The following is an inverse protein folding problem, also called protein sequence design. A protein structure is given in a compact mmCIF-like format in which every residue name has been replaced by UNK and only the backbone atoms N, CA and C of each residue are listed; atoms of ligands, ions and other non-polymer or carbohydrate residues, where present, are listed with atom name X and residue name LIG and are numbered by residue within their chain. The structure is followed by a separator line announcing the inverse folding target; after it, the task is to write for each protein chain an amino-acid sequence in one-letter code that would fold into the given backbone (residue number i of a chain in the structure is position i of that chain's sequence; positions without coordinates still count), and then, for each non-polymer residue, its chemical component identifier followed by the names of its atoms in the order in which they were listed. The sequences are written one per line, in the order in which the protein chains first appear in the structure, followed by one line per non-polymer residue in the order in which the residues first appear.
data_IF_446454908786
#
_entry.id   IF_446454908786
#
_cell.length_a   1.000
_cell.length_b   1.000
_cell.length_c   1.000
_cell.angle_alpha   90.00
_cell.angle_beta   90.00
_cell.angle_gamma   90.00
#
_symmetry.space_group_name_H-M   'P 1'
#
loop_
_entity.id
_entity.type
_entity.pdbx_description
1 polymer ?
#
# COMPACT_ATOMS: atom_id res chain seq x y z
N UNK A 1 -5.33 -34.40 -6.96
CA UNK A 1 -5.74 -33.27 -8.02
C UNK A 1 -4.77 -31.97 -7.54
N UNK A 2 -3.21 -31.94 -8.29
CA UNK A 2 -2.81 -32.47 -8.68
C UNK A 2 -3.19 -31.75 -9.85
N UNK A 3 -2.61 -30.41 -10.46
CA UNK A 3 -2.41 -29.92 -11.91
C UNK A 3 -2.53 -28.31 -11.51
N UNK A 4 -1.96 -27.71 -11.97
CA UNK A 4 -1.47 -26.40 -11.64
C UNK A 4 -0.36 -25.47 -11.69
N UNK A 5 0.84 -26.35 -11.77
CA UNK A 5 2.05 -26.17 -11.34
C UNK A 5 2.83 -26.00 -12.93
N UNK A 6 3.76 -24.97 -12.74
CA UNK A 6 4.71 -24.37 -13.76
C UNK A 6 4.12 -23.73 -14.53
N UNK A 7 3.42 -22.51 -15.05
CA UNK A 7 4.10 -21.20 -15.75
C UNK A 7 5.06 -20.75 -15.70
N UNK A 8 6.41 -20.98 -16.93
CA UNK A 8 7.54 -20.25 -16.98
C UNK A 8 7.49 -18.63 -16.56
N UNK A 9 8.49 -18.46 -15.96
CA UNK A 9 8.64 -16.68 -15.72
C UNK A 9 8.63 -15.80 -17.21
N UNK A 10 8.80 -16.30 -18.34
CA UNK A 10 8.58 -15.75 -19.51
C UNK A 10 7.21 -15.54 -19.33
N UNK A 11 6.22 -16.20 -18.93
CA UNK A 11 4.65 -15.45 -19.39
C UNK A 11 4.16 -14.81 -17.95
N UNK A 12 5.08 -14.51 -16.85
CA UNK A 12 4.82 -13.37 -16.08
C UNK A 12 5.01 -12.32 -16.37
N UNK A 13 6.44 -12.10 -17.12
CA UNK A 13 6.71 -10.92 -17.03
C UNK A 13 6.58 -10.45 -19.06
N UNK A 14 5.97 -11.56 -19.65
CA UNK A 14 4.98 -11.16 -20.64
C UNK A 14 3.71 -11.20 -20.21
N UNK A 15 3.27 -11.31 -19.16
CA UNK A 15 2.14 -11.40 -18.88
C UNK A 15 1.75 -10.27 -17.94
N UNK A 16 2.79 -9.42 -17.90
CA UNK A 16 3.23 -7.62 -17.36
C UNK A 16 2.95 -7.23 -18.04
N UNK A 17 3.77 -7.26 -19.00
CA UNK A 17 3.79 -6.94 -20.13
C UNK A 17 2.00 -6.37 -21.03
N UNK A 18 2.01 -7.73 -21.28
CA UNK A 18 0.65 -7.77 -22.07
C UNK A 18 -0.49 -7.43 -20.92
N UNK A 19 -0.49 -7.09 -19.73
CA UNK A 19 -1.70 -6.72 -18.93
C UNK A 19 -1.59 -5.06 -19.14
N UNK A 20 -0.13 -4.73 -19.28
CA UNK A 20 0.24 -3.35 -19.74
C UNK A 20 -0.01 -2.90 -21.13
N UNK A 21 -0.24 -3.46 -22.19
CA UNK A 21 -0.09 -3.44 -23.44
C UNK A 21 -1.79 -3.58 -23.33
N UNK A 22 -2.53 -4.10 -22.44
CA UNK A 22 -4.07 -4.02 -22.61
C UNK A 22 -4.54 -3.09 -21.55
N UNK A 23 -4.28 -1.80 -21.08
CA UNK A 23 -4.37 -1.01 -20.53
C UNK A 23 -3.53 0.57 -21.11
N UNK A 24 -4.58 1.77 -21.27
CA UNK A 24 -4.41 2.74 -22.12
C UNK A 24 -3.67 3.42 -21.01
N UNK A 25 -2.52 4.12 -21.52
CA UNK A 25 -1.80 5.68 -20.08
C UNK A 25 -3.11 5.87 -19.50
N UNK A 26 -3.72 7.09 -19.97
CA UNK A 26 -4.39 7.49 -18.68
C UNK A 26 -5.29 6.37 -18.26
N UNK A 27 -5.86 5.47 -18.35
CA UNK A 27 -5.84 3.74 -17.33
C UNK A 27 -4.87 3.61 -16.03
N UNK A 28 -3.41 3.55 -16.54
CA UNK A 28 -2.33 3.20 -16.09
C UNK A 28 -1.80 4.69 -14.97
N UNK A 29 -2.03 5.61 -15.54
CA UNK A 29 -1.85 6.81 -14.64
C UNK A 29 -2.71 7.00 -13.46
N UNK A 30 -4.07 6.73 -14.04
CA UNK A 30 -5.59 7.18 -12.77
C UNK A 30 -4.88 6.11 -12.05
N UNK A 31 -4.63 4.98 -12.36
CA UNK A 31 -4.69 3.40 -10.93
C UNK A 31 -3.46 4.23 -10.09
N UNK A 32 -2.19 4.52 -10.84
CA UNK A 32 -1.38 4.71 -9.81
C UNK A 32 -1.53 6.11 -8.76
N UNK A 33 -2.28 7.15 -9.51
CA UNK A 33 -2.73 8.36 -8.87
C UNK A 33 -3.59 7.85 -7.75
N UNK A 34 -5.10 6.87 -7.85
CA UNK A 34 -5.93 6.67 -7.21
C UNK A 34 -5.30 5.96 -5.82
N UNK A 35 -4.02 5.06 -6.05
CA UNK A 35 -2.71 3.79 -5.22
C UNK A 35 -2.78 4.98 -4.17
N UNK A 36 -1.99 5.87 -5.37
CA UNK A 36 -1.08 7.00 -4.22
C UNK A 36 -1.39 7.92 -3.38
N UNK A 37 -3.48 8.14 -3.68
CA UNK A 37 -4.18 8.95 -2.71
C UNK A 37 -4.38 8.06 -1.62
N UNK A 38 -4.78 6.73 -1.69
CA UNK A 38 -4.92 5.75 -0.92
C UNK A 38 -3.55 5.40 -0.11
N UNK A 39 -2.43 5.68 -0.49
CA UNK A 39 -1.17 5.35 0.34
C UNK A 39 -0.96 6.22 1.43
N UNK A 40 -0.92 7.66 0.80
CA UNK A 40 -1.22 9.47 1.25
C UNK A 40 -2.41 9.57 2.36
N UNK A 41 -3.35 8.91 2.28
CA UNK A 41 -4.42 8.83 3.09
C UNK A 41 -4.43 9.32 4.37
N UNK A 42 -3.60 8.47 5.25
CA UNK A 42 -3.46 8.62 6.66
C UNK A 42 -2.36 9.84 6.94
N UNK A 43 -1.67 10.41 6.39
CA UNK A 43 -0.83 11.63 6.16
C UNK A 43 -1.93 12.91 6.01
N UNK A 44 -2.82 13.15 4.72
CA UNK A 44 -3.73 13.74 4.51
C UNK A 44 -4.53 14.04 5.56
N UNK A 45 -5.03 12.83 6.42
CA UNK A 45 -6.20 12.80 7.15
C UNK A 45 -5.54 13.58 8.16
N UNK A 46 -4.61 13.58 9.26
CA UNK A 46 -3.65 13.85 9.62
C UNK A 46 -3.59 15.87 9.62
N UNK A 47 -3.15 16.10 8.63
CA UNK A 47 -3.06 17.16 8.44
C UNK A 47 -4.19 18.35 8.15
N UNK A 48 -5.64 17.58 7.78
CA UNK A 48 -6.68 17.97 8.02
C UNK A 48 -7.00 17.95 9.10
N UNK A 49 -7.32 16.64 10.12
CA UNK A 49 -7.86 16.95 11.61
C UNK A 49 -7.16 18.08 12.49
N UNK A 50 -5.20 18.17 12.45
CA UNK A 50 -4.52 19.09 12.90
C UNK A 50 -5.14 20.30 12.92
N UNK A 51 -5.94 20.90 12.27
CA UNK A 51 -6.74 22.74 11.93
C UNK A 51 -7.46 22.13 13.57
N UNK A 52 -7.93 21.16 13.57
CA UNK A 52 -8.89 21.32 15.00
C UNK A 52 -7.97 20.94 16.41
N UNK A 53 -6.64 20.86 16.49
CA UNK A 53 -5.63 20.24 16.89
C UNK A 53 -5.43 21.33 18.30
N UNK A 54 -5.37 21.41 19.32
CA UNK A 54 -4.98 22.35 20.22
C UNK A 54 -4.09 22.21 21.30
N UNK A 55 -3.61 22.98 21.62
CA UNK A 55 -2.62 22.50 23.06
C UNK A 55 -3.06 23.89 24.14
N UNK A 56 -3.10 23.15 25.58
CA UNK A 56 -3.32 23.83 26.44
C UNK A 56 -1.36 24.03 27.28
N UNK A 57 -0.95 25.19 26.99
CA UNK A 57 0.17 26.14 27.33
C UNK A 57 0.54 25.77 29.13
N UNK A 58 -0.34 25.93 29.29
CA UNK A 58 -0.19 25.60 31.01
C UNK A 58 -1.85 25.96 31.57
N UNK A 59 -2.23 24.85 32.18
CA UNK A 59 -3.06 24.29 32.89
C UNK A 59 -3.26 24.47 34.61
N UNK A 60 -2.86 26.18 34.66
CA UNK A 60 -3.45 27.09 35.87
C UNK A 60 -4.39 26.69 36.89
N UNK A 61 -5.53 26.26 35.92
CA UNK A 61 -6.85 26.48 36.44
C UNK A 61 -6.94 24.65 37.23
N UNK A 62 -5.77 24.09 36.56
CA UNK A 62 -6.19 22.72 37.18
C UNK A 62 -5.15 23.07 38.98
N UNK A 63 -4.46 23.75 38.73
CA UNK A 63 -4.02 24.15 40.42
C UNK A 63 -4.52 24.57 40.93
N UNK A 64 -5.60 25.41 40.68
CA UNK A 64 -6.53 25.81 41.53
C UNK A 64 -6.34 27.38 42.26
N UNK A 65 -4.95 28.02 41.15
CA UNK A 65 -4.79 29.35 41.39
C UNK A 65 -5.03 30.49 40.82
N UNK A 66 -5.84 31.07 41.39
CA UNK A 66 -5.93 32.16 40.73
C UNK A 66 -5.05 33.20 41.04
N UNK A 67 -3.81 33.31 40.48
CA UNK A 67 -2.74 34.14 40.71
C UNK A 67 -1.61 34.10 39.94
N UNK A 68 -0.42 35.05 39.68
CA UNK A 68 0.85 34.52 39.07
C UNK A 68 1.35 33.41 39.44
N UNK A 69 0.93 31.97 39.20
CA UNK A 69 1.26 31.16 39.75
C UNK A 69 2.87 31.24 39.54
N UNK A 70 4.00 30.56 39.63
CA UNK A 70 5.37 30.97 40.22
C UNK A 70 5.70 29.15 40.39
N UNK A 71 6.08 28.66 39.57
CA UNK A 71 6.85 26.97 39.61
C UNK A 71 8.06 27.25 40.27
N UNK A 72 8.11 26.38 41.53
CA UNK A 72 9.67 26.72 41.71
C UNK A 72 10.26 25.48 41.26
N UNK A 73 11.33 25.29 40.58
CA UNK A 73 12.34 23.77 40.03
C UNK A 73 13.49 24.18 40.24
N UNK A 74 14.41 23.74 41.03
CA UNK A 74 15.41 23.73 42.27
C UNK A 74 16.45 25.00 42.06
N UNK A 75 15.25 25.99 43.02
CA UNK A 75 15.40 26.95 43.35
C UNK A 75 15.22 28.49 42.78
N UNK A 76 14.92 27.95 41.47
CA UNK A 76 14.57 29.16 40.17
C UNK A 76 12.78 29.79 40.23
N UNK A 77 12.04 30.60 40.51
CA UNK A 77 10.82 31.10 39.93
C UNK A 77 10.66 31.24 38.59
N UNK A 78 9.75 30.01 37.87
CA UNK A 78 9.37 30.57 36.72
C UNK A 78 7.67 31.43 36.83
N UNK A 79 7.49 31.97 36.23
CA UNK A 79 6.18 32.59 36.23
C UNK A 79 5.62 31.89 34.75
N UNK A 80 4.38 31.71 35.75
CA UNK A 80 3.16 30.74 34.54
C UNK A 80 2.97 31.13 33.20
N UNK A 81 2.75 31.25 32.65
CA UNK A 81 2.13 31.95 31.45
C UNK A 81 0.52 32.06 31.92
N UNK A 82 0.14 33.21 31.78
CA UNK A 82 -1.23 33.32 32.53
C UNK A 82 -2.43 33.54 31.02
N UNK A 83 -2.06 32.17 30.63
CA UNK A 83 -2.86 31.86 29.14
C UNK A 83 -4.18 30.91 29.82
N UNK A 84 -5.67 31.69 29.57
CA UNK A 84 -6.65 31.01 30.06
C UNK A 84 -7.07 30.42 29.43
N UNK A 85 -6.51 30.06 27.86
CA UNK A 85 -6.78 29.34 26.55
C UNK A 85 -5.81 28.52 26.05
N UNK A 86 -6.70 27.56 25.47
CA UNK A 86 -5.73 26.71 24.66
C UNK A 86 -5.33 27.56 23.26
N UNK A 87 -4.38 27.00 22.54
CA UNK A 87 -3.63 27.60 21.26
C UNK A 87 -3.69 26.83 20.29
N UNK A 88 -3.51 27.30 18.93
CA UNK A 88 -3.99 26.23 17.68
C UNK A 88 -2.09 25.84 16.99
N UNK A 89 -2.38 24.57 17.48
CA UNK A 89 -1.07 23.48 17.11
C UNK A 89 -0.18 24.04 15.75
N UNK A 90 -0.77 24.66 14.91
CA UNK A 90 -0.26 25.24 13.61
C UNK A 90 0.20 26.39 13.76
N UNK A 91 -0.56 27.46 14.35
CA UNK A 91 -0.18 28.54 14.96
C UNK A 91 -0.34 28.91 15.68
N UNK A 92 0.51 29.50 17.18
CA UNK A 92 0.54 29.51 18.30
C UNK A 92 0.52 30.97 18.39
N UNK A 93 0.03 32.14 17.56
CA UNK A 93 0.09 33.51 17.55
C UNK A 93 -1.53 33.39 17.60
N UNK A 94 -2.11 32.76 17.29
CA UNK A 94 -3.53 31.93 17.54
C UNK A 94 -4.65 31.62 18.60
N UNK A 95 -5.16 31.91 19.38
CA UNK A 95 -6.25 31.26 20.31
C UNK A 95 -7.01 30.32 19.59
N UNK A 96 -7.49 29.16 20.72
CA UNK A 96 -7.94 27.90 19.70
C UNK A 96 -9.37 28.22 19.77
N UNK A 97 -10.16 27.99 18.90
CA UNK A 97 -11.83 28.55 18.64
C UNK A 97 -12.61 30.00 19.12
N UNK A 98 -11.31 30.85 18.89
CA UNK A 98 -11.44 32.51 19.25
C UNK A 98 -10.95 32.80 17.68
N UNK A 99 -11.72 34.00 17.78
CA UNK A 99 -11.92 35.05 16.34
C UNK A 99 -11.12 34.16 15.06
N UNK A 100 -10.39 34.57 14.56
CA UNK A 100 -9.84 34.12 13.36
C UNK A 100 -9.66 32.30 13.06
N UNK A 101 -9.42 31.92 14.10
CA UNK A 101 -9.33 30.33 14.08
C UNK A 101 -10.83 30.16 14.23
N UNK A 102 -12.14 30.31 14.93
CA UNK A 102 -13.07 30.06 14.78
C UNK A 102 -13.89 29.80 13.50
N UNK A 103 -13.65 31.75 13.36
CA UNK A 103 -14.38 31.92 12.36
C UNK A 103 -14.11 31.65 10.72
N UNK A 104 -12.61 31.44 10.25
CA UNK A 104 -12.24 31.35 9.32
C UNK A 104 -11.70 29.79 9.19
N UNK A 105 -10.66 28.93 9.56
CA UNK A 105 -9.86 28.09 9.97
C UNK A 105 -10.91 26.88 10.37
N UNK A 106 -11.50 27.05 10.80
CA UNK A 106 -12.78 25.80 11.30
C UNK A 106 -13.60 25.23 10.66
N UNK A 107 -14.56 26.40 9.99
CA UNK A 107 -15.16 26.09 9.15
C UNK A 107 -14.59 25.51 7.88
N UNK A 108 -13.29 25.91 7.05
CA UNK A 108 -12.61 25.44 6.10
C UNK A 108 -11.96 24.32 6.49
N UNK A 109 -11.89 23.83 7.56
CA UNK A 109 -11.42 22.54 7.82
C UNK A 109 -12.40 21.79 7.74
N UNK A 110 -13.36 22.11 7.54
CA UNK A 110 -14.71 21.41 8.02
C UNK A 110 -15.33 20.88 7.04
N UNK A 111 -14.79 21.71 6.06
CA UNK A 111 -15.13 21.57 4.82
C UNK A 111 -14.11 20.42 3.97
N UNK A 112 -12.92 21.15 4.54
CA UNK A 112 -11.60 19.54 4.04
C UNK A 112 -11.97 18.71 4.54
N UNK A 113 -12.54 18.05 5.63
CA UNK A 113 -12.81 17.14 6.33
C UNK A 113 -13.69 16.27 5.76
N UNK A 114 -14.69 17.03 5.02
CA UNK A 114 -16.00 15.97 4.51
C UNK A 114 -15.67 16.16 3.21
N UNK A 115 -15.59 16.97 2.37
CA UNK A 115 -14.81 17.10 0.97
C UNK A 115 -13.86 16.20 0.73
N UNK A 116 -12.57 16.47 1.54
CA UNK A 116 -10.95 15.71 1.20
C UNK A 116 -10.86 14.47 2.17
N UNK A 117 -11.18 14.32 3.40
CA UNK A 117 -11.03 13.01 4.06
C UNK A 117 -12.16 12.40 3.92
N UNK A 118 -13.32 12.61 3.78
CA UNK A 118 -14.64 11.41 3.86
C UNK A 118 -14.91 11.10 2.40
N UNK A 119 -14.01 11.54 1.48
CA UNK A 119 -14.40 11.22 -0.12
C UNK A 119 -13.59 9.99 -0.46
N UNK A 120 -12.33 9.77 -0.24
CA UNK A 120 -11.81 8.77 -0.16
C UNK A 120 -12.73 6.68 0.03
N UNK A 121 -13.38 6.78 1.36
CA UNK A 121 -14.16 5.75 1.71
C UNK A 121 -15.16 5.83 1.12
N UNK A 122 -15.69 6.85 0.92
CA UNK A 122 -17.30 6.91 -0.09
C UNK A 122 -17.15 6.74 -1.43
N UNK A 123 -15.70 7.56 -2.11
CA UNK A 123 -15.43 6.81 -3.31
C UNK A 123 -15.20 5.60 -3.80
N UNK A 124 -15.10 5.02 -3.12
CA UNK A 124 -13.84 3.77 -2.92
C UNK A 124 -15.17 2.96 -2.72
N UNK A 125 -15.95 2.89 -1.36
CA UNK A 125 -17.17 1.99 -1.65
C UNK A 125 -18.24 2.67 -2.76
N UNK A 126 -18.69 3.65 -3.70
CA UNK A 126 -19.52 3.68 -4.11
C UNK A 126 -18.77 2.94 -5.53
N UNK A 127 -17.64 3.02 -5.60
CA UNK A 127 -17.51 2.94 -7.12
C UNK A 127 -17.43 1.00 -6.99
N UNK A 128 -16.97 0.71 -5.60
CA UNK A 128 -17.10 -0.59 -5.91
C UNK A 128 -18.10 -1.37 -6.07
N UNK A 129 -19.61 -0.54 -5.17
CA UNK A 129 -20.42 -0.81 -5.23
C UNK A 129 -21.39 -1.01 -6.66
N UNK A 130 -20.80 0.26 -7.83
CA UNK A 130 -21.37 0.00 -8.91
C UNK A 130 -20.69 -1.02 -9.74
N UNK A 131 -19.73 -1.43 -9.98
CA UNK A 131 -19.04 -2.36 -10.44
C UNK A 131 -19.57 -3.94 -9.67
N UNK A 132 -20.10 -3.97 -8.82
CA UNK A 132 -20.71 -4.94 -7.84
C UNK A 132 -20.60 -6.24 -8.66
N UNK A 133 -21.72 -5.95 -9.75
CA UNK A 133 -22.24 -7.04 -10.52
C UNK A 133 -21.00 -7.90 -11.34
N UNK A 134 -19.79 -7.42 -12.09
CA UNK A 134 -18.92 -7.18 -13.15
C UNK A 134 -17.47 -7.61 -12.20
N UNK A 135 -17.41 -7.90 -11.05
CA UNK A 135 -15.93 -7.96 -9.72
C UNK A 135 -15.48 -9.41 -10.37
N UNK A 136 -15.94 -10.74 -11.09
CA UNK A 136 -15.48 -11.36 -11.63
C UNK A 136 -14.41 -11.55 -13.42
N UNK A 137 -15.14 -10.25 -13.94
CA UNK A 137 -14.39 -9.47 -15.11
C UNK A 137 -13.16 -9.46 -14.92
N UNK A 138 -12.06 -9.62 -15.90
CA UNK A 138 -10.72 -9.38 -16.58
C UNK A 138 -10.48 -7.90 -16.51
N UNK A 139 -11.40 -7.13 -16.87
CA UNK A 139 -10.97 -6.24 -16.98
C UNK A 139 -11.42 -5.08 -15.89
N UNK A 140 -12.29 -5.47 -14.84
CA UNK A 140 -12.61 -5.32 -13.90
C UNK A 140 -11.59 -5.35 -12.84
N UNK A 141 -10.84 -6.54 -12.85
CA UNK A 141 -9.94 -7.25 -12.18
C UNK A 141 -8.64 -6.36 -12.21
N UNK A 142 -8.40 -5.69 -13.39
CA UNK A 142 -7.00 -5.31 -13.77
C UNK A 142 -7.35 -4.03 -13.36
N UNK A 143 -7.88 -3.06 -13.40
CA UNK A 143 -8.61 -1.73 -13.15
C UNK A 143 -8.71 -1.59 -11.67
N UNK A 144 -9.68 -2.40 -10.74
CA UNK A 144 -10.10 -2.03 -9.60
C UNK A 144 -9.20 -3.20 -8.32
N UNK A 145 -8.73 -4.62 -9.18
CA UNK A 145 -8.08 -5.81 -8.31
C UNK A 145 -7.40 -5.49 -7.31
N UNK A 146 -6.78 -3.87 -7.18
CA UNK A 146 -5.68 -3.62 -6.20
C UNK A 146 -6.63 -3.36 -4.99
N UNK A 147 -8.22 -2.78 -5.05
CA UNK A 147 -9.16 -2.45 -3.97
C UNK A 147 -9.69 -3.60 -3.08
N UNK A 148 -9.55 -4.76 -3.92
CA UNK A 148 -10.66 -5.89 -3.50
C UNK A 148 -10.42 -7.54 -3.91
N UNK A 149 -8.98 -7.46 -4.68
CA UNK A 149 -8.45 -8.43 -4.86
C UNK A 149 -8.53 -9.67 -3.77
N UNK A 150 -7.55 -9.05 -2.53
CA UNK A 150 -7.30 -9.64 -1.28
C UNK A 150 -8.33 -9.95 -0.65
N UNK A 151 -9.58 -9.31 -0.70
CA UNK A 151 -10.85 -9.93 0.31
C UNK A 151 -11.83 -10.80 -0.34
N UNK A 152 -12.39 -11.73 0.12
CA UNK A 152 -14.10 -12.70 -0.37
C UNK A 152 -14.59 -11.61 -1.28
N UNK A 153 -15.72 -12.28 -2.35
CA UNK A 153 -16.41 -11.70 -2.68
C UNK A 153 -17.72 -10.89 -1.65
N UNK A 154 -17.51 -11.62 -0.72
CA UNK A 154 -18.93 -10.83 0.16
C UNK A 154 -18.67 -9.45 1.10
N UNK A 155 -16.76 -9.52 1.05
CA UNK A 155 -16.59 -8.62 1.50
C UNK A 155 -15.69 -7.32 0.87
N UNK A 156 -15.91 -6.88 -0.69
CA UNK A 156 -15.69 -6.78 -1.74
C UNK A 156 -15.27 -5.05 -0.90
N UNK A 157 -15.65 -4.57 -0.50
CA UNK A 157 -16.27 -2.84 0.14
C UNK A 157 -14.89 -2.96 1.48
N UNK A 158 -14.58 -4.00 1.85
CA UNK A 158 -13.55 -3.58 3.44
C UNK A 158 -12.65 -2.85 3.40
N UNK A 159 -12.09 -2.31 2.53
CA UNK A 159 -10.82 -0.97 2.28
C UNK A 159 -11.49 0.19 2.48
N UNK A 160 -12.96 0.35 2.50
CA UNK A 160 -13.66 1.43 2.85
C UNK A 160 -13.86 1.32 4.45
N UNK A 161 -14.04 0.54 4.85
CA UNK A 161 -13.86 -0.07 6.46
C UNK A 161 -12.23 0.27 6.88
N UNK A 162 -11.17 -0.15 6.19
CA UNK A 162 -10.10 0.19 6.87
C UNK A 162 -10.13 1.57 6.59
N UNK A 163 -10.39 2.09 5.67
CA UNK A 163 -10.29 3.83 5.88
C UNK A 163 -10.91 4.32 6.94
N UNK A 164 -11.85 4.36 7.34
CA UNK A 164 -12.90 4.48 8.01
C UNK A 164 -11.90 4.50 9.91
N UNK A 165 -11.30 3.62 9.91
CA UNK A 165 -10.85 2.92 10.67
C UNK A 165 -9.50 4.15 11.03
N UNK A 166 -8.33 4.24 9.69
CA UNK A 166 -7.56 5.40 10.13
C UNK A 166 -8.16 6.79 10.20
N UNK A 167 -9.16 6.91 10.33
CA UNK A 167 -10.40 8.06 10.18
C UNK A 167 -10.26 8.28 11.67
N UNK A 168 -10.72 7.22 12.19
CA UNK A 168 -10.92 6.81 13.81
C UNK A 168 -9.72 7.00 14.51
N UNK A 169 -9.20 7.03 14.24
CA UNK A 169 -7.51 6.38 14.71
C UNK A 169 -6.77 7.71 14.58
N UNK A 170 -6.86 8.53 13.54
CA UNK A 170 -6.67 10.14 13.53
C UNK A 170 -7.30 10.92 14.30
N UNK A 171 -8.74 10.52 13.88
CA UNK A 171 -9.64 11.95 15.02
C UNK A 171 -9.62 11.74 16.54
N UNK A 172 -9.06 10.36 17.12
CA UNK A 172 -8.85 10.42 18.45
C UNK A 172 -7.47 10.74 18.83
N UNK A 173 -6.26 10.98 17.71
CA UNK A 173 -5.04 11.42 18.13
C UNK A 173 -5.07 12.74 18.16
N UNK A 174 -5.80 13.45 17.51
CA UNK A 174 -5.92 14.80 17.21
C UNK A 174 -6.86 15.48 18.08
N UNK A 175 -8.23 15.01 18.69
CA UNK A 175 -9.28 15.26 19.91
C UNK A 175 -8.57 15.06 20.71
N UNK A 176 -7.61 13.78 21.25
CA UNK A 176 -7.23 13.26 22.38
C UNK A 176 -5.69 13.99 22.71
N UNK A 177 -5.37 14.95 22.06
CA UNK A 177 -4.79 16.05 22.37
C UNK A 177 -4.48 17.15 23.50
N UNK A 178 -5.91 17.29 23.65
CA UNK A 178 -6.61 17.93 25.10
C UNK A 178 -6.40 17.05 26.54
N UNK A 179 -6.19 16.04 25.78
CA UNK A 179 -6.74 14.84 26.60
C UNK A 179 -5.43 14.51 27.90
N UNK A 180 -5.41 13.82 28.92
CA UNK A 180 -4.49 13.40 29.60
C UNK A 180 -3.90 12.28 28.38
N UNK A 181 -2.37 12.10 28.49
CA UNK A 181 -1.75 11.05 27.43
C UNK A 181 -2.58 9.92 27.81
N UNK A 182 -2.82 9.61 29.07
CA UNK A 182 -3.69 8.32 29.53
C UNK A 182 -4.69 8.16 28.86
N UNK A 183 -5.63 8.72 28.24
CA UNK A 183 -6.95 8.87 28.19
C UNK A 183 -6.98 8.60 26.90
N UNK A 184 -6.00 9.67 26.16
CA UNK A 184 -5.80 9.54 24.83
C UNK A 184 -5.27 8.24 24.64
N UNK A 185 -4.33 7.02 25.36
CA UNK A 185 -3.79 6.06 25.10
C UNK A 185 -5.12 5.44 25.19
N UNK A 186 -5.58 5.21 26.37
CA UNK A 186 -6.74 4.22 26.29
C UNK A 186 -8.12 4.51 25.22
N UNK A 187 -8.05 5.38 24.60
CA UNK A 187 -9.42 5.69 23.49
C UNK A 187 -8.72 4.80 22.45
N UNK A 188 -7.15 5.28 21.68
CA UNK A 188 -6.74 4.34 20.54
C UNK A 188 -6.77 3.25 20.64
N UNK A 189 -6.70 2.49 21.94
CA UNK A 189 -6.64 1.04 22.55
C UNK A 189 -8.61 0.51 21.97
N UNK A 190 -9.10 1.78 22.67
CA UNK A 190 -10.89 0.84 22.34
C UNK A 190 -10.70 0.65 21.27
N UNK A 191 -10.55 1.64 20.14
CA UNK A 191 -10.83 1.96 18.86
C UNK A 191 -9.84 0.69 17.84
N UNK A 192 -8.48 0.28 18.48
CA UNK A 192 -7.81 -0.43 17.49
C UNK A 192 -8.40 -1.91 18.08
N UNK A 193 -9.11 -2.15 19.30
CA UNK A 193 -9.82 -3.27 19.78
C UNK A 193 -10.92 -3.72 19.29
N UNK A 194 -11.96 -2.95 18.97
CA UNK A 194 -13.00 -2.88 18.28
C UNK A 194 -12.65 -3.22 16.73
N UNK A 195 -11.85 -2.50 15.97
CA UNK A 195 -11.81 -3.11 14.89
C UNK A 195 -11.09 -4.23 14.40
N UNK A 196 -9.80 -5.02 15.51
CA UNK A 196 -9.85 -5.73 15.17
C UNK A 196 -10.81 -6.89 15.28
N UNK A 197 -11.44 -6.65 16.68
CA UNK A 197 -12.56 -7.68 17.13
C UNK A 197 -13.45 -8.09 15.85
N UNK A 198 -13.50 -7.00 14.79
CA UNK A 198 -14.89 -7.27 13.98
C UNK A 198 -13.94 -7.46 12.63
N UNK A 199 -12.90 -7.55 12.92
CA UNK A 199 -11.55 -7.94 11.74
C UNK A 199 -11.70 -9.46 11.83
N UNK A 200 -11.50 -10.27 12.67
CA UNK A 200 -11.28 -11.27 13.59
C UNK A 200 -12.77 -12.18 13.58
N UNK A 201 -13.71 -11.60 13.34
CA UNK A 201 -15.42 -12.41 13.39
C UNK A 201 -15.52 -12.66 12.17
N UNK A 202 -15.38 -11.25 11.08
CA UNK A 202 -15.88 -11.23 9.84
C UNK A 202 -14.99 -11.95 8.70
N UNK A 203 -13.49 -11.73 9.03
CA UNK A 203 -12.87 -12.31 8.44
C UNK A 203 -12.60 -12.79 6.99
N UNK A 204 -12.43 -11.37 6.47
CA UNK A 204 -12.77 -10.47 5.16
C UNK A 204 -11.73 -10.63 4.23
N UNK A 205 -10.35 -11.26 4.67
CA UNK A 205 -9.30 -12.07 3.82
C UNK A 205 -9.13 -12.74 3.09
N UNK A 206 -9.33 -12.99 1.97
CA UNK A 206 -9.22 -14.39 1.21
C UNK A 206 -8.03 -15.37 1.98
N UNK A 207 -6.94 -14.83 2.07
CA UNK A 207 -5.50 -15.80 2.01
C UNK A 207 -5.71 -16.04 3.75
N UNK A 208 -5.64 -16.98 4.04
CA UNK A 208 -5.46 -17.43 5.47
C UNK A 208 -4.07 -16.97 6.38
N UNK A 209 -2.85 -17.00 5.14
CA UNK A 209 -1.47 -16.48 5.92
C UNK A 209 -1.96 -14.90 6.43
N UNK A 210 -2.41 -14.15 5.05
CA UNK A 210 -2.68 -12.69 5.28
C UNK A 210 -4.19 -12.27 6.47
N UNK A 211 -4.72 -12.87 7.05
CA UNK A 211 -5.66 -13.24 8.20
C UNK A 211 -5.18 -13.34 9.21
N UNK A 212 -3.63 -14.12 9.26
CA UNK A 212 -3.17 -14.27 10.30
C UNK A 212 -2.59 -13.21 10.44
N UNK A 213 -1.67 -12.50 9.37
CA UNK A 213 -0.47 -11.49 9.88
C UNK A 213 -1.29 -10.25 10.33
N UNK A 214 -2.82 -9.76 9.67
CA UNK A 214 -3.48 -8.93 10.16
C UNK A 214 -3.82 -9.55 11.73
N UNK A 215 -4.28 -10.50 12.27
CA UNK A 215 -4.12 -10.83 13.33
C UNK A 215 -3.38 -9.92 14.56
N UNK A 216 -2.18 -10.92 14.37
CA UNK A 216 -1.05 -10.55 14.90
C UNK A 216 -0.45 -9.09 14.81
N UNK A 217 -0.61 -8.16 13.94
CA UNK A 217 -0.42 -7.00 13.77
C UNK A 217 -1.27 -6.02 14.88
N UNK A 218 -2.26 -6.17 14.89
CA UNK A 218 -3.57 -6.20 15.76
C UNK A 218 -3.49 -6.00 17.19
N UNK A 219 -2.45 -7.56 17.26
CA UNK A 219 -2.43 -7.97 18.78
C UNK A 219 -1.18 -6.90 19.39
N UNK A 220 -0.04 -7.33 18.29
CA UNK A 220 0.95 -6.31 18.86
C UNK A 220 1.18 -4.91 18.77
N UNK A 221 0.11 -4.13 18.01
CA UNK A 221 -0.12 -2.64 18.00
C UNK A 221 -0.61 -2.29 19.58
N UNK A 222 -2.17 -3.64 19.43
CA UNK A 222 -2.79 -3.32 20.97
C UNK A 222 -1.66 -3.75 22.31
N UNK A 223 -0.61 -4.35 21.96
CA UNK A 223 0.06 -4.80 23.32
C UNK A 223 0.93 -3.76 23.53
N UNK A 224 1.50 -2.81 22.44
CA UNK A 224 2.14 -1.37 22.03
C UNK A 224 1.98 -0.90 23.21
N UNK A 225 0.37 -0.32 22.85
CA UNK A 225 -0.09 0.44 23.32
C UNK A 225 -0.42 0.49 24.73
N UNK A 226 -0.78 -0.61 24.99
CA UNK A 226 -1.04 -1.17 26.79
C UNK A 226 0.64 -1.09 27.32
N UNK A 227 1.36 -1.41 26.73
CA UNK A 227 2.58 -1.44 27.80
C UNK A 227 2.80 -0.05 27.47
N UNK A 228 3.01 0.87 27.02
CA UNK A 228 3.09 2.14 26.76
C UNK A 228 2.29 2.80 27.65
N UNK A 229 1.33 2.57 28.29
CA UNK A 229 0.41 3.13 29.01
C UNK A 229 1.36 3.19 30.60
N UNK A 230 2.25 1.99 30.20
CA UNK A 230 3.12 1.73 32.08
C UNK A 230 4.20 3.04 32.05
N UNK A 231 4.29 3.37 30.96
CA UNK A 231 5.44 5.19 31.81
C UNK A 231 3.98 6.50 31.65
N UNK A 232 3.06 6.09 31.48
CA UNK A 232 2.14 7.20 31.58
C UNK A 232 1.59 7.26 32.96
N UNK A 233 2.89 8.19 33.71
CA UNK A 233 2.21 8.75 35.39
C UNK A 233 0.80 8.97 35.40
N UNK A 234 0.06 8.01 35.44
CA UNK A 234 -1.29 8.86 36.28
C UNK A 234 -1.16 9.97 38.02
N UNK A 235 -1.75 10.92 37.79
CA UNK A 235 -1.74 11.37 39.12
C UNK A 235 -0.55 11.91 39.74
N UNK A 236 0.36 11.94 39.28
CA UNK A 236 1.73 12.44 40.01
C UNK A 236 2.31 11.68 41.43
N UNK A 237 1.93 10.29 41.41
CA UNK A 237 2.34 9.23 41.62
C UNK A 237 3.44 8.49 40.38
N UNK A 238 4.82 8.80 40.57
CA UNK A 238 5.88 8.03 39.63
C UNK A 238 5.11 6.62 40.19
N UNK A 239 4.33 5.94 39.52
CA UNK A 239 4.28 3.95 39.63
C UNK A 239 5.74 4.15 38.76
N UNK A 240 7.00 3.78 39.90
CA UNK A 240 8.46 3.91 39.51
C UNK A 240 8.56 2.27 38.63
N UNK A 241 8.66 1.72 37.72
CA UNK A 241 9.06 0.89 37.10
C UNK A 241 10.20 1.98 37.26
N UNK A 242 11.41 1.36 38.33
CA UNK A 242 12.17 2.01 38.39
C UNK A 242 13.38 2.31 37.27
N UNK A 243 14.25 2.67 37.32
CA UNK A 243 15.39 3.45 35.49
C UNK A 243 15.35 1.93 35.00
N UNK A 244 15.27 1.04 35.56
CA UNK A 244 15.63 -0.21 35.23
C UNK A 244 14.39 -0.71 34.43
N UNK A 245 13.35 -0.63 35.06
CA UNK A 245 12.08 -1.03 34.92
C UNK A 245 11.43 -0.11 33.42
N UNK A 246 11.75 0.85 33.41
CA UNK A 246 11.38 1.74 32.10
C UNK A 246 11.72 1.27 31.51
N UNK A 247 13.34 1.08 31.09
CA UNK A 247 14.25 0.54 30.01
C UNK A 247 13.54 -0.81 29.64
N UNK A 248 13.05 -1.57 30.69
CA UNK A 248 13.05 -2.97 30.63
C UNK A 248 11.84 -3.14 28.91
N UNK A 249 10.38 -2.52 29.70
CA UNK A 249 9.49 -2.28 29.09
C UNK A 249 9.61 -1.63 27.30
N UNK A 250 10.29 -0.73 27.39
CA UNK A 250 11.39 -0.23 26.63
C UNK A 250 11.45 -0.92 25.02
N UNK A 251 12.39 -1.87 25.71
CA UNK A 251 13.66 -2.97 25.03
C UNK A 251 12.21 -4.08 24.42
N UNK A 252 11.69 -4.44 25.48
CA UNK A 252 10.31 -5.42 24.83
C UNK A 252 9.28 -4.57 24.00
N UNK A 253 9.22 -3.21 23.90
CA UNK A 253 8.21 -2.72 22.96
C UNK A 253 9.10 -3.16 21.85
N UNK A 254 10.63 -2.73 21.64
CA UNK A 254 11.18 -2.54 20.60
C UNK A 254 11.67 -4.16 19.94
N UNK A 255 11.37 -5.08 21.14
CA UNK A 255 11.69 -6.44 20.60
C UNK A 255 10.29 -7.01 19.89
N UNK A 256 8.99 -6.72 20.54
CA UNK A 256 8.10 -7.72 19.96
C UNK A 256 7.87 -6.80 18.73
N UNK A 257 7.86 -5.66 18.56
CA UNK A 257 7.87 -5.09 16.81
C UNK A 257 8.68 -5.52 15.72
N UNK A 258 9.84 -5.41 16.46
CA UNK A 258 10.76 -5.98 15.33
C UNK A 258 10.60 -7.48 15.05
N UNK A 259 10.47 -8.51 16.35
CA UNK A 259 10.11 -9.65 15.76
C UNK A 259 8.72 -9.63 14.92
N UNK A 260 7.57 -9.17 14.90
CA UNK A 260 6.52 -8.73 13.86
C UNK A 260 7.16 -8.22 12.66
N UNK A 261 8.08 -7.53 12.76
CA UNK A 261 8.68 -7.32 11.54
C UNK A 261 9.02 -8.13 10.29
N UNK A 262 10.51 -8.80 11.15
CA UNK A 262 11.10 -9.80 10.88
C UNK A 262 10.22 -10.64 10.50
N UNK A 263 9.51 -11.63 11.13
CA UNK A 263 8.05 -12.35 10.67
C UNK A 263 7.71 -12.52 9.55
N UNK A 264 7.22 -10.70 9.03
CA UNK A 264 6.34 -10.24 8.03
C UNK A 264 7.45 -10.62 6.85
N UNK A 265 8.60 -10.20 6.86
CA UNK A 265 9.86 -9.87 5.81
C UNK A 265 10.02 -11.57 5.67
N UNK A 266 10.47 -12.40 6.53
CA UNK A 266 10.27 -13.93 6.61
C UNK A 266 9.52 -14.41 5.78
N UNK A 267 8.16 -14.51 6.42
CA UNK A 267 7.15 -14.93 5.45
C UNK A 267 7.08 -14.29 3.75
N UNK A 268 7.10 -13.35 3.64
CA UNK A 268 6.84 -12.80 2.73
C UNK A 268 8.04 -13.30 1.43
N UNK A 269 9.16 -13.36 2.05
CA UNK A 269 10.75 -13.73 1.54
C UNK A 269 10.22 -15.38 1.26
N UNK A 270 9.74 -16.16 2.12
CA UNK A 270 9.47 -17.68 2.11
C UNK A 270 8.46 -17.83 0.63
N UNK A 271 7.27 -16.87 0.75
CA UNK A 271 5.99 -17.27 -0.22
C UNK A 271 7.13 -16.48 -1.63
N UNK A 272 7.54 -15.55 -1.86
CA UNK A 272 8.24 -14.92 -3.21
C UNK A 272 9.13 -15.98 -3.34
N UNK A 273 10.13 -16.64 -2.48
CA UNK A 273 11.30 -17.05 -3.33
C UNK A 273 11.21 -18.47 -4.11
N UNK A 274 10.35 -19.10 -4.16
CA UNK A 274 10.17 -20.27 -5.27
C UNK A 274 10.26 -18.97 -6.67
N UNK A 275 9.66 -18.33 -6.63
CA UNK A 275 9.07 -17.57 -8.00
C UNK A 275 10.14 -16.76 -8.27
N UNK A 276 11.63 -16.02 -7.23
CA UNK A 276 12.66 -15.18 -7.52
C UNK A 276 13.61 -16.13 -7.87
N UNK A 277 13.49 -17.40 -7.20
CA UNK A 277 14.49 -18.20 -7.63
C UNK A 277 14.56 -19.08 -8.84
N UNK A 278 13.19 -18.82 -9.53
CA UNK A 278 12.68 -19.28 -10.93
C UNK A 278 12.82 -18.39 -11.77
N UNK A 279 12.37 -16.68 -11.62
CA UNK A 279 12.96 -15.83 -12.04
C UNK A 279 15.03 -15.62 -12.64
N UNK A 280 15.78 -15.69 -11.04
CA UNK A 280 17.05 -15.82 -11.20
C UNK A 280 17.65 -17.09 -11.95
N UNK A 281 17.08 -18.34 -11.88
CA UNK A 281 17.49 -19.25 -13.03
C UNK A 281 17.16 -18.53 -14.28
N UNK A 282 15.91 -18.69 -14.58
CA UNK A 282 16.07 -17.77 -16.50
C UNK A 282 16.77 -16.75 -16.43
N UNK A 283 16.97 -15.77 -15.79
CA UNK A 283 17.53 -14.96 -15.88
C UNK A 283 19.39 -15.57 -16.50
N UNK A 284 19.45 -16.35 -15.66
CA UNK A 284 20.66 -16.73 -15.83
C UNK A 284 21.06 -17.71 -17.03
N UNK A 285 20.31 -18.55 -17.41
CA UNK A 285 19.88 -19.39 -18.44
C UNK A 285 19.88 -18.69 -19.32
N UNK A 286 19.31 -17.13 -19.32
CA UNK A 286 19.39 -16.35 -21.10
C UNK A 286 20.43 -15.81 -21.13
N UNK A 287 21.30 -15.25 -20.35
CA UNK A 287 22.42 -14.80 -20.14
C UNK A 287 23.66 -14.95 -20.30
N UNK A 288 23.76 -16.39 -20.16
CA UNK A 288 24.73 -17.25 -19.87
C UNK A 288 25.19 -17.87 -21.62
N UNK A 289 24.16 -18.05 -22.56
CA UNK A 289 24.36 -18.12 -24.16
C UNK A 289 24.96 -16.57 -24.74
N UNK A 290 24.63 -16.10 -24.12
CA UNK A 290 24.80 -14.31 -24.92
C UNK A 290 26.00 -13.82 -24.71
N UNK A 291 26.24 -14.18 -23.31
CA UNK A 291 28.28 -13.72 -22.89
C UNK A 291 29.32 -14.86 -23.35
N UNK A 292 28.74 -15.94 -23.59
CA UNK A 292 29.72 -16.99 -24.23
C UNK A 292 29.78 -17.03 -25.94
N UNK A 293 28.88 -16.08 -26.43
CA UNK A 293 28.55 -15.99 -27.53
C UNK A 293 29.42 -14.81 -27.79
N UNK A 294 29.03 -13.55 -26.99
CA UNK A 294 29.92 -12.69 -27.36
C UNK A 294 31.62 -12.76 -26.52
N UNK A 295 31.92 -13.77 -26.14
CA UNK A 295 33.16 -13.76 -25.64
C UNK A 295 33.84 -14.56 -26.80
N UNK A 296 32.90 -15.45 -27.28
CA UNK A 296 34.14 -16.42 -28.46
C UNK A 296 33.76 -15.62 -30.04
N UNK A 297 33.56 -14.36 -30.10
CA UNK A 297 33.23 -13.57 -30.95
C UNK A 297 34.52 -12.45 -30.74
N UNK A 298 34.63 -12.40 -29.49
CA UNK A 298 35.95 -11.17 -28.97
C UNK A 298 37.12 -11.71 -29.05
N UNK A 299 37.14 -13.02 -29.01
CA UNK A 299 38.16 -14.05 -29.22
C UNK A 299 38.80 -14.79 -30.47
N UNK A 300 38.31 -14.22 -31.95
CA UNK A 300 38.10 -14.71 -33.25
C UNK A 300 39.56 -13.49 -33.38
N UNK A 301 40.35 -14.25 -33.44
CA UNK A 301 41.33 -13.70 -34.43
C UNK A 301 40.79 -12.90 -35.86
N UNK A 302 40.55 -11.53 -35.94
CA UNK A 302 40.36 -10.94 -37.55
C UNK A 302 40.91 -12.04 -38.45
N UNK A 303 39.98 -12.42 -39.21
CA UNK A 303 40.46 -13.24 -40.45
C UNK A 303 41.00 -11.84 -41.50
N UNK A 304 42.38 -11.95 -42.08
CA UNK A 304 43.11 -11.42 -42.98
C UNK A 304 41.75 -11.34 -44.11
N UNK A 305 41.29 -9.73 -44.24
CA UNK A 305 40.81 -9.09 -45.29
C UNK A 305 40.71 -10.22 -46.86
N UNK A 306 40.51 -10.90 -47.30
CA UNK A 306 40.51 -11.34 -48.48
C UNK A 306 39.41 -10.31 -49.57
N UNK A 307 40.25 -9.69 -50.07
CA UNK A 307 39.71 -8.18 -51.12
C UNK A 307 38.36 -8.74 -51.80
N UNK A 308 37.36 -8.62 -51.45
CA UNK A 308 36.08 -8.67 -52.17
C UNK A 308 36.27 -7.51 -53.42
N UNK A 309 36.67 -7.99 -54.58
CA UNK A 309 36.76 -7.10 -55.60
C UNK A 309 35.16 -6.39 -55.85
N UNK A 310 35.54 -5.31 -55.70
CA UNK A 310 34.16 -4.45 -56.38
C UNK A 310 33.53 -4.67 -57.80
N UNK A 311 32.49 -5.26 -57.62
CA UNK A 311 31.51 -5.54 -58.99
C UNK A 311 30.16 -4.90 -59.13
N UNK A 312 30.80 -3.33 -59.72
CA UNK A 312 29.36 -2.88 -59.94
C UNK A 312 28.30 -3.31 -60.56
N UNK A 313 27.09 -2.46 -60.69
CA UNK A 313 25.88 -2.77 -61.03
C UNK A 313 25.35 -2.49 -62.24
N UNK A 314 24.99 -3.89 -63.45
CA UNK A 314 24.28 -2.76 -64.42
C UNK A 314 24.12 -4.01 -65.06
N UNK A 315 23.12 -3.91 -66.13
CA UNK A 315 22.42 -4.41 -67.55
C UNK A 315 22.01 -5.70 -67.40
N UNK A 316 20.50 -5.95 -67.19
CA UNK A 316 19.50 -5.97 -68.03
C UNK A 316 19.60 -7.19 -68.86
N UNK A 317 18.63 -8.26 -69.13
CA UNK A 317 17.56 -9.06 -70.02
C UNK A 317 16.20 -9.95 -69.37
N UNK A 318 15.57 -9.42 -70.03
CA UNK A 318 13.79 -10.27 -70.19
C UNK A 318 14.75 -11.37 -71.29
N UNK A 319 14.10 -12.42 -71.32
CA UNK A 319 13.67 -13.39 -71.99
C UNK A 319 13.04 -15.01 -71.82
N UNK A 320 11.93 -15.32 -72.09
CA UNK A 320 11.77 -16.93 -72.40
C UNK A 320 11.81 -18.02 -71.41
N UNK A 321 10.66 -18.31 -70.85
CA UNK A 321 9.63 -19.18 -71.79
C UNK A 321 10.14 -20.48 -71.62
N UNK A 322 9.79 -21.98 -71.11
CA UNK A 322 10.20 -22.81 -71.28
C UNK A 322 9.06 -24.08 -70.44
N UNK A 323 7.97 -24.02 -70.26
CA UNK A 323 7.46 -25.52 -70.55
C UNK A 323 7.81 -26.43 -71.36
N UNK A 324 7.63 -27.79 -71.44
CA UNK A 324 6.59 -29.12 -71.14
C UNK A 324 7.56 -30.16 -71.00
N UNK A 325 6.87 -31.25 -70.45
CA UNK A 325 5.29 -31.66 -70.88
C UNK A 325 4.70 -32.45 -69.42
N UNK A 326 3.29 -32.96 -69.38
CA UNK A 326 2.97 -33.82 -68.61
C UNK A 326 1.70 -34.56 -69.84
N UNK A 327 2.22 -35.89 -69.93
CA UNK A 327 1.49 -36.69 -70.88
C UNK A 327 0.60 -37.09 -70.26
N UNK A 328 -0.41 -37.26 -70.89
CA UNK A 328 -2.20 -37.84 -70.97
C UNK A 328 -1.68 -39.02 -70.25
N UNK A 329 -2.68 -40.05 -69.85
CA UNK A 329 -3.53 -41.14 -70.72
C UNK A 329 -5.20 -41.25 -69.47
N UNK A 330 -6.13 -41.64 -70.20
CA UNK A 330 -7.64 -41.76 -69.80
C UNK A 330 -7.71 -42.96 -68.74
N UNK A 331 -8.25 -43.31 -68.41
CA UNK A 331 -9.46 -44.50 -67.99
C UNK A 331 -10.50 -43.83 -67.07
N UNK A 332 -11.82 -43.78 -67.38
CA UNK A 332 -13.30 -43.61 -66.85
C UNK A 332 -13.59 -44.59 -66.27
N UNK A 333 -14.14 -44.50 -64.85
CA UNK A 333 -15.45 -45.44 -65.04
C UNK A 333 -16.82 -44.65 -63.61
N UNK A 334 -17.62 -44.28 -63.97
CA UNK A 334 -19.01 -43.93 -62.90
C UNK A 334 -19.17 -45.06 -61.82
N UNK A 335 -19.65 -44.08 -60.97
CA UNK A 335 -21.38 -43.77 -60.71
C UNK A 335 -21.35 -43.65 -59.10
N UNK A 336 -22.75 -42.96 -58.87
CA UNK A 336 -23.86 -42.84 -58.13
C UNK A 336 -23.43 -42.49 -56.62
N UNK A 337 -24.27 -41.47 -55.83
CA UNK A 337 -25.10 -41.50 -55.27
C UNK A 337 -24.73 -40.85 -53.92
N UNK A 338 -25.80 -39.86 -53.64
CA UNK A 338 -26.47 -39.77 -51.79
C UNK A 338 -25.72 -38.53 -51.55
N UNK A 339 -26.42 -37.02 -51.70
CA UNK A 339 -27.74 -37.14 -51.02
C UNK A 339 -27.42 -36.58 -49.41
N UNK A 340 -27.34 -34.99 -49.39
CA UNK A 340 -28.28 -34.62 -48.39
C UNK A 340 -28.38 -35.30 -46.15
N UNK A 341 -27.71 -34.58 -45.82
CA UNK A 341 -28.71 -34.06 -44.32
C UNK A 341 -27.73 -33.03 -43.83
#
# INVERSE_FOLDING_TARGET
MATALGKPASSTLSGLAHADQALTLPQQLGIVLMTALFVLFPSWANAGFSIFSCYLVDNTRALGQTGSATESLNGFDFALATAPSGYWTRDMQQECYVGAHASFYVPLGVVFLVVFCASPPIVNFALLWRVRHKLSNYHTIQVYGFMYSRYRSQWFWWDSVLMCQTLALVAVQVFGGVLEVAYQALMLQIVLMCFGAVNMTVKPSRNALLRHLEFWSYVVLSTTIALNLYYVTVSGTITLADEAGGVAIAVLVLVINLALIVIFLATLARASWPSVRAAVAWARDYLEPCWTCCLRQRRRPAAPAAAATLAAPGQVQQASKEQPPLQEDDVGVASESGSQA
#
